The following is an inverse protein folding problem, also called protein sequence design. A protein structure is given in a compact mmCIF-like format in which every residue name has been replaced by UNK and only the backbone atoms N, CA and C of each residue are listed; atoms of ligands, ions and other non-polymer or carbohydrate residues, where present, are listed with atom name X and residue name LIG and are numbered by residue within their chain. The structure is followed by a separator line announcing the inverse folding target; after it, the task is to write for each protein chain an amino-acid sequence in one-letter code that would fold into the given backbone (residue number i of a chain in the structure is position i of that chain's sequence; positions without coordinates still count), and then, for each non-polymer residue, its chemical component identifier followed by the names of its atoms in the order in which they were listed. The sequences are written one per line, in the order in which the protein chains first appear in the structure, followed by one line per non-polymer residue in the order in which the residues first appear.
data_IF_458458067876
#
_entry.id   IF_458458067876
#
_cell.length_a   1.000
_cell.length_b   1.000
_cell.length_c   1.000
_cell.angle_alpha   90.00
_cell.angle_beta   90.00
_cell.angle_gamma   90.00
#
_symmetry.space_group_name_H-M   'P 1'
#
loop_
_entity.id
_entity.type
_entity.pdbx_description
1 polymer ?
#
# COMPACT_ATOMS: atom_id res chain seq x y z
N UNK A 1 33.88 -47.45 -7.20
CA UNK A 1 32.42 -47.54 -7.03
C UNK A 1 32.67 -48.31 -5.87
N UNK A 2 32.04 -47.51 -5.12
CA UNK A 2 30.97 -46.11 -4.70
C UNK A 2 31.32 -45.74 -3.47
N UNK A 3 31.37 -44.22 -3.17
CA UNK A 3 31.92 -43.95 -2.24
C UNK A 3 30.69 -42.42 -2.32
N UNK A 4 29.85 -42.68 -2.24
CA UNK A 4 28.21 -41.56 -2.07
C UNK A 4 27.62 -42.22 -0.71
N UNK A 5 27.15 -41.40 -0.28
CA UNK A 5 26.60 -41.51 0.99
C UNK A 5 26.76 -41.59 2.09
N UNK A 6 26.87 -40.44 2.73
CA UNK A 6 27.06 -39.90 3.70
C UNK A 6 26.87 -38.31 4.01
N UNK A 7 25.92 -37.75 2.94
CA UNK A 7 25.79 -36.03 2.92
C UNK A 7 24.97 -36.16 4.80
N UNK A 8 24.94 -35.91 5.70
CA UNK A 8 24.22 -35.17 6.72
C UNK A 8 23.53 -34.01 6.60
N UNK A 9 21.94 -34.92 6.03
CA UNK A 9 20.61 -34.28 5.79
C UNK A 9 20.62 -33.56 7.10
N UNK A 10 20.79 -31.79 6.47
CA UNK A 10 20.80 -30.97 7.99
C UNK A 10 19.18 -30.67 8.02
N UNK A 11 18.89 -30.63 9.07
CA UNK A 11 17.37 -30.78 9.82
C UNK A 11 16.89 -29.32 9.33
N UNK A 12 15.74 -29.65 8.78
CA UNK A 12 14.76 -28.65 8.06
C UNK A 12 14.08 -28.61 9.36
N UNK A 13 14.41 -27.56 9.70
CA UNK A 13 13.55 -26.61 11.27
C UNK A 13 12.33 -26.62 10.44
N UNK A 14 11.42 -27.16 10.91
CA UNK A 14 9.82 -26.39 10.61
C UNK A 14 9.88 -25.66 11.36
N UNK A 15 9.91 -24.13 10.80
CA UNK A 15 9.64 -23.16 11.06
C UNK A 15 7.94 -22.50 11.50
N UNK A 16 8.03 -23.12 12.88
CA UNK A 16 6.57 -23.09 13.58
C UNK A 16 6.42 -21.90 14.14
N UNK A 17 5.79 -21.07 13.64
CA UNK A 17 5.30 -19.66 13.75
C UNK A 17 4.15 -19.97 13.31
N UNK A 18 2.69 -19.46 14.29
CA UNK A 18 1.56 -19.33 13.76
C UNK A 18 1.21 -17.88 13.15
N UNK A 19 0.45 -18.50 11.89
CA UNK A 19 0.11 -17.37 11.18
C UNK A 19 -0.74 -16.18 11.08
N UNK A 20 -0.91 -16.23 12.52
CA UNK A 20 -2.00 -15.42 12.91
C UNK A 20 -1.63 -13.98 13.78
N UNK A 21 0.04 -13.89 13.32
CA UNK A 21 0.69 -12.77 14.20
C UNK A 21 1.14 -12.19 12.87
N UNK A 22 0.21 -11.25 12.95
CA UNK A 22 0.63 -9.89 11.84
C UNK A 22 2.17 -9.60 12.56
N UNK A 23 3.32 -9.65 11.76
CA UNK A 23 4.31 -8.99 11.46
C UNK A 23 4.09 -7.91 11.40
N UNK A 24 5.01 -6.82 11.60
CA UNK A 24 5.19 -5.49 11.49
C UNK A 24 5.39 -4.94 10.25
N UNK A 25 5.86 -5.81 9.41
CA UNK A 25 5.60 -5.22 7.98
C UNK A 25 4.97 -5.96 7.59
N UNK A 26 3.76 -6.89 7.76
CA UNK A 26 2.71 -7.29 6.96
C UNK A 26 1.34 -6.07 7.69
N UNK A 27 1.18 -5.44 8.84
CA UNK A 27 0.43 -4.34 9.66
C UNK A 27 1.20 -3.23 8.21
N UNK A 28 2.31 -3.04 8.05
CA UNK A 28 2.56 -1.87 7.41
C UNK A 28 2.30 -1.78 5.91
N UNK A 29 2.01 -3.23 5.13
CA UNK A 29 1.31 -2.92 3.97
C UNK A 29 0.01 -3.16 3.99
N UNK A 30 -1.09 -3.92 4.92
CA UNK A 30 -1.86 -4.04 5.23
C UNK A 30 -2.41 -2.17 5.33
N UNK A 31 -2.28 -1.86 6.24
CA UNK A 31 -2.33 -0.50 6.09
C UNK A 31 -2.23 0.44 4.85
N UNK A 32 -1.21 0.47 4.58
CA UNK A 32 -0.64 1.38 2.30
C UNK A 32 -1.72 0.84 1.90
N UNK A 33 -2.11 -0.67 1.85
CA UNK A 33 -3.17 -1.13 0.79
C UNK A 33 -4.30 -0.49 1.32
N UNK A 34 -4.76 -0.52 2.60
CA UNK A 34 -6.09 0.63 3.07
C UNK A 34 -6.24 1.84 2.55
N UNK A 35 -4.87 2.49 2.84
CA UNK A 35 -4.71 3.74 2.38
C UNK A 35 -4.91 4.13 0.72
N UNK A 36 -4.27 3.16 0.08
CA UNK A 36 -4.66 3.20 -1.06
C UNK A 36 -6.33 2.71 -1.54
N UNK A 37 -7.02 2.58 -0.79
CA UNK A 37 -8.47 2.25 -1.05
C UNK A 37 -8.74 2.91 -0.83
N UNK A 38 -8.49 3.92 0.24
CA UNK A 38 -9.41 5.61 0.53
C UNK A 38 -9.14 6.58 -0.58
N UNK A 39 -7.66 6.52 -0.79
CA UNK A 39 -7.99 7.47 -1.67
C UNK A 39 -8.34 7.16 -3.29
N UNK A 40 -8.47 6.04 -3.67
CA UNK A 40 -8.72 5.31 -4.62
C UNK A 40 -10.80 5.94 -4.62
N UNK A 41 -11.10 5.50 -3.52
CA UNK A 41 -12.61 5.87 -3.44
C UNK A 41 -12.75 6.81 -3.18
N UNK A 42 -12.04 8.28 -2.55
CA UNK A 42 -12.17 9.42 -2.42
C UNK A 42 -11.98 9.92 -3.98
N UNK A 43 -10.99 9.68 -5.02
CA UNK A 43 -11.23 9.95 -6.32
C UNK A 43 -11.98 9.19 -7.43
N UNK A 44 -12.95 8.25 -7.03
CA UNK A 44 -14.06 8.13 -7.70
C UNK A 44 -15.31 8.88 -7.76
N UNK A 45 -15.33 9.89 -6.26
CA UNK A 45 -16.32 10.73 -5.95
C UNK A 45 -15.92 12.00 -5.82
N UNK A 46 -14.57 12.14 -5.92
CA UNK A 46 -13.83 13.44 -5.79
C UNK A 46 -15.14 14.87 -6.51
N UNK A 47 -15.54 14.85 -7.57
CA UNK A 47 -16.06 15.11 -8.93
C UNK A 47 -17.30 15.71 -8.26
N UNK A 48 -18.13 14.79 -7.18
CA UNK A 48 -19.59 14.30 -6.87
C UNK A 48 -19.32 15.52 -5.22
N UNK A 49 -18.11 15.32 -4.65
CA UNK A 49 -18.13 15.99 -3.69
C UNK A 49 -17.85 17.85 -3.75
N UNK A 50 -17.29 18.07 -4.97
CA UNK A 50 -17.25 19.12 -5.16
C UNK A 50 -18.42 20.19 -5.48
N UNK A 51 -19.17 18.90 -6.26
CA UNK A 51 -20.80 19.11 -6.55
C UNK A 51 -21.21 19.82 -5.37
N UNK A 52 -21.73 18.92 -4.47
CA UNK A 52 -22.10 19.09 -2.95
C UNK A 52 -21.73 20.18 -2.21
N UNK A 53 -20.14 20.21 -2.40
CA UNK A 53 -19.75 21.50 -1.91
C UNK A 53 -20.14 22.95 -2.33
N UNK A 54 -20.40 23.39 -3.84
CA UNK A 54 -20.90 24.03 -4.52
C UNK A 54 -22.65 24.45 -4.38
N UNK A 55 -23.15 23.11 -4.09
CA UNK A 55 -24.61 23.19 -3.53
C UNK A 55 -24.99 23.39 -2.11
N UNK A 56 -24.00 23.21 -1.46
CA UNK A 56 -24.02 23.99 0.43
C UNK A 56 -23.33 24.84 0.22
N UNK A 57 -23.11 26.11 -0.99
CA UNK A 57 -22.74 27.30 -1.06
C UNK A 57 -21.04 27.30 -0.30
N UNK A 58 -20.46 26.75 -0.05
CA UNK A 58 -19.26 26.40 0.21
C UNK A 58 -18.29 26.54 -0.63
N UNK A 59 -18.08 26.75 -1.46
CA UNK A 59 -17.48 26.64 -2.56
C UNK A 59 -18.84 27.61 -3.58
N UNK A 60 -17.64 28.75 -4.22
CA UNK A 60 -18.64 29.18 -5.44
C UNK A 60 -18.58 28.48 -6.97
N UNK A 61 -19.14 28.71 -7.54
CA UNK A 61 -19.70 27.48 -8.91
C UNK A 61 -18.71 27.76 -9.92
N UNK A 62 -18.49 29.25 -10.07
CA UNK A 62 -17.53 29.69 -10.82
C UNK A 62 -15.79 29.05 -10.61
N UNK A 63 -15.40 28.66 -8.99
CA UNK A 63 -14.67 28.04 -9.42
C UNK A 63 -14.65 26.42 -8.80
N UNK A 64 -15.77 25.67 -9.35
CA UNK A 64 -15.68 24.70 -8.92
C UNK A 64 -14.46 23.93 -9.92
N UNK A 65 -14.46 24.04 -11.12
CA UNK A 65 -13.73 23.20 -12.44
C UNK A 65 -12.04 23.24 -11.44
N UNK A 66 -11.82 24.45 -11.27
CA UNK A 66 -10.53 24.94 -10.67
C UNK A 66 -10.15 24.07 -9.00
N UNK A 67 -11.14 23.83 -8.50
CA UNK A 67 -10.83 23.11 -7.01
C UNK A 67 -11.28 21.28 -7.19
N UNK A 68 -11.65 20.98 -8.49
CA UNK A 68 -11.41 19.49 -8.83
C UNK A 68 -10.73 19.33 -9.29
N UNK A 69 -10.04 20.25 -10.31
CA UNK A 69 -8.26 19.88 -10.61
C UNK A 69 -7.32 19.65 -9.51
N UNK A 70 -7.51 20.73 -8.49
CA UNK A 70 -6.47 20.53 -7.38
C UNK A 70 -6.96 19.68 -6.58
N UNK A 71 -8.04 19.32 -6.31
CA UNK A 71 -8.10 17.80 -5.54
C UNK A 71 -8.00 16.61 -6.07
N UNK A 72 -8.09 16.44 -7.70
CA UNK A 72 -7.60 15.54 -8.54
C UNK A 72 -6.09 15.51 -8.27
N UNK A 73 -5.24 16.59 -8.42
CA UNK A 73 -4.15 16.42 -8.34
C UNK A 73 -3.45 16.42 -6.86
N UNK A 74 -3.87 16.97 -5.65
CA UNK A 74 -3.66 16.38 -4.51
C UNK A 74 -4.29 15.00 -4.15
N UNK A 75 -5.08 14.13 -4.37
CA UNK A 75 -5.17 13.10 -5.09
C UNK A 75 -4.18 11.98 -5.31
N UNK A 76 -3.88 12.62 -6.55
CA UNK A 76 -2.77 11.80 -7.59
C UNK A 76 -1.58 12.17 -6.83
N UNK A 77 -0.92 12.71 -5.95
CA UNK A 77 0.35 12.92 -5.11
C UNK A 77 0.28 11.65 -4.31
N UNK A 78 -1.30 12.01 -3.28
CA UNK A 78 -0.84 11.38 -2.27
C UNK A 78 -0.56 9.71 -2.56
N UNK A 79 -1.68 9.31 -3.80
CA UNK A 79 -1.52 8.07 -4.40
C UNK A 79 -0.53 7.52 -4.85
N UNK A 80 0.40 8.41 -4.83
CA UNK A 80 1.98 8.15 -5.93
C UNK A 80 2.46 7.82 -4.64
N UNK A 81 2.47 8.88 -3.66
CA UNK A 81 3.27 9.05 -2.24
C UNK A 81 3.23 7.31 -1.51
N UNK A 82 2.10 6.74 -1.55
CA UNK A 82 1.62 5.61 -1.42
C UNK A 82 2.13 4.67 -1.79
N UNK A 83 2.18 4.54 -2.75
CA UNK A 83 2.82 3.65 -4.10
C UNK A 83 4.34 3.47 -3.75
N UNK A 84 4.91 4.50 -3.88
CA UNK A 84 6.10 4.69 -3.59
C UNK A 84 7.01 4.11 -2.23
N UNK A 85 5.81 4.45 -1.17
CA UNK A 85 6.19 4.12 0.12
C UNK A 85 6.20 2.63 0.09
N UNK A 86 4.98 2.29 -0.14
CA UNK A 86 4.90 0.40 -0.27
C UNK A 86 5.70 -0.41 -1.48
N UNK A 87 6.33 0.39 -2.41
CA UNK A 87 7.43 -0.50 -3.02
C UNK A 87 8.62 0.12 -2.17
N UNK A 88 8.86 0.68 -1.30
CA UNK A 88 9.62 0.74 -0.23
C UNK A 88 9.86 -0.20 0.56
N UNK A 89 8.80 -0.90 0.83
CA UNK A 89 8.81 -1.50 2.24
C UNK A 89 8.36 -3.26 1.11
N UNK A 90 8.04 -3.09 0.36
CA UNK A 90 8.20 -4.01 -0.02
C UNK A 90 9.77 -4.90 -0.69
N UNK A 91 10.26 -3.64 -0.88
CA UNK A 91 11.73 -4.07 -1.29
C UNK A 91 12.93 -4.33 -0.04
N UNK A 92 12.35 -3.97 0.74
CA UNK A 92 13.52 -3.53 2.38
C UNK A 92 12.66 -5.33 2.80
N UNK A 93 11.46 -5.65 2.81
CA UNK A 93 10.77 -7.47 2.93
C UNK A 93 11.64 -8.46 2.31
N UNK A 94 11.97 -8.15 0.99
CA UNK A 94 12.79 -9.09 0.21
C UNK A 94 13.97 -9.32 0.38
N UNK A 95 14.62 -8.11 0.81
CA UNK A 95 16.07 -7.84 0.89
C UNK A 95 16.33 -8.81 2.55
N UNK A 96 15.44 -8.79 3.61
CA UNK A 96 15.46 -9.36 4.47
C UNK A 96 14.78 -10.99 4.36
N UNK A 97 14.23 -11.13 3.24
CA UNK A 97 14.22 -13.18 3.08
C UNK A 97 15.32 -13.00 2.79
N UNK A 98 16.62 -12.34 1.51
CA UNK A 98 17.33 -12.91 0.67
C UNK A 98 18.77 -13.24 1.28
N UNK A 99 19.06 -12.04 2.60
CA UNK A 99 19.82 -12.04 3.38
C UNK A 99 19.84 -13.31 4.75
N UNK A 100 18.85 -13.60 4.23
CA UNK A 100 18.71 -15.18 5.62
C UNK A 100 18.83 -16.56 4.78
#
# INVERSE_FOLDING_TARGET
MASDLLRPKSPLRPRLGHPSRLTDGAVEVSLLMLGHAVVFFVTLFHDEIIAELVEEGWLLARLAERYEIVLGMALFLCWSALLLRLVAVLRRISEERAGR
#
